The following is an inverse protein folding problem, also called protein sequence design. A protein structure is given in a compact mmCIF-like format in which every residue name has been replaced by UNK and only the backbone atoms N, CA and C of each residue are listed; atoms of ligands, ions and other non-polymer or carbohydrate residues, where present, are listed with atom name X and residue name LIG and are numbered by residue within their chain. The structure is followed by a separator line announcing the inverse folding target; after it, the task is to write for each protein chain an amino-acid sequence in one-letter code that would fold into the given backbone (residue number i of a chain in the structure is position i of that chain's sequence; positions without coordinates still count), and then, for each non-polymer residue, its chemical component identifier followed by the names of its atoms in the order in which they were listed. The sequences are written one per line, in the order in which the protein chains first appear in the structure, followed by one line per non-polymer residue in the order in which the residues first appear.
data_IF_159526706472
#
_entry.id   IF_159526706472
#
_cell.length_a   1.000
_cell.length_b   1.000
_cell.length_c   1.000
_cell.angle_alpha   90.00
_cell.angle_beta   90.00
_cell.angle_gamma   90.00
#
_symmetry.space_group_name_H-M   'P 1'
#
loop_
_entity.id
_entity.type
_entity.pdbx_description
1 polymer ?
#
# COMPACT_ATOMS: atom_id res chain seq x y z
N UNK A 1 38.17 -56.41 -35.57
CA UNK A 1 37.54 -56.60 -33.85
C UNK A 1 37.58 -55.21 -33.22
N UNK A 2 38.25 -54.37 -33.77
CA UNK A 2 38.41 -52.93 -32.64
C UNK A 2 38.09 -51.68 -33.04
N UNK A 3 36.72 -51.58 -32.87
CA UNK A 3 35.16 -50.62 -33.20
C UNK A 3 34.30 -50.25 -32.04
N UNK A 4 35.01 -50.49 -30.71
CA UNK A 4 33.72 -50.27 -29.61
C UNK A 4 34.54 -49.52 -28.76
N UNK A 5 35.40 -49.11 -28.52
CA UNK A 5 35.65 -48.28 -27.59
C UNK A 5 36.08 -46.44 -27.09
N UNK A 6 35.27 -45.91 -28.00
CA UNK A 6 35.59 -44.56 -28.41
C UNK A 6 33.91 -43.83 -27.86
N UNK A 7 32.89 -44.50 -27.56
CA UNK A 7 31.90 -43.69 -27.34
C UNK A 7 31.14 -43.08 -25.80
N UNK A 8 32.03 -43.63 -25.06
CA UNK A 8 31.85 -43.40 -23.66
C UNK A 8 32.50 -41.99 -22.82
N UNK A 9 33.33 -41.14 -23.77
CA UNK A 9 34.08 -40.23 -23.21
C UNK A 9 33.24 -39.12 -23.51
N UNK A 10 32.52 -39.28 -24.76
CA UNK A 10 32.09 -37.89 -24.93
C UNK A 10 30.54 -37.72 -24.18
N UNK A 11 30.17 -38.84 -22.91
CA UNK A 11 28.96 -38.15 -22.11
C UNK A 11 29.35 -36.94 -20.98
N UNK A 12 30.71 -36.84 -20.86
CA UNK A 12 30.64 -36.59 -19.67
C UNK A 12 31.07 -34.83 -19.27
N UNK A 13 30.76 -34.21 -20.20
CA UNK A 13 30.99 -33.07 -21.15
C UNK A 13 29.81 -31.73 -20.97
N UNK A 14 28.75 -32.58 -21.06
CA UNK A 14 27.35 -31.14 -21.01
C UNK A 14 26.53 -31.30 -19.68
N UNK A 15 26.99 -31.47 -18.74
CA UNK A 15 26.66 -31.23 -17.29
C UNK A 15 26.74 -29.73 -16.12
N UNK A 16 27.50 -29.12 -16.76
CA UNK A 16 27.84 -27.74 -15.94
C UNK A 16 26.59 -26.83 -16.50
N UNK A 17 25.50 -27.29 -15.88
CA UNK A 17 24.49 -26.30 -15.08
C UNK A 17 25.13 -25.35 -14.48
N UNK A 18 25.01 -24.26 -15.12
CA UNK A 18 25.55 -22.77 -14.43
C UNK A 18 24.14 -22.65 -13.82
N UNK A 19 23.86 -22.88 -12.77
CA UNK A 19 23.44 -22.21 -11.42
C UNK A 19 23.51 -21.32 -11.15
N UNK A 20 22.13 -20.30 -11.98
CA UNK A 20 22.46 -19.21 -12.22
C UNK A 20 22.01 -18.67 -10.82
N UNK A 21 22.99 -17.18 -9.99
CA UNK A 21 22.70 -17.23 -8.57
C UNK A 21 21.57 -16.94 -8.14
N UNK A 22 21.03 -17.73 -7.47
CA UNK A 22 19.48 -17.69 -6.72
C UNK A 22 19.50 -15.91 -6.78
N UNK A 23 19.03 -14.83 -7.32
CA UNK A 23 19.49 -13.26 -6.32
C UNK A 23 18.48 -13.67 -5.43
N UNK A 24 19.03 -13.06 -4.11
CA UNK A 24 18.90 -13.13 -2.93
C UNK A 24 17.89 -12.01 -2.94
N UNK A 25 16.93 -12.16 -1.68
CA UNK A 25 15.89 -11.34 -2.17
C UNK A 25 16.39 -9.98 -1.81
N UNK A 26 16.06 -9.27 -3.39
CA UNK A 26 16.20 -8.08 -2.96
C UNK A 26 15.03 -6.65 -2.64
N UNK A 27 14.20 -7.77 -1.89
CA UNK A 27 13.02 -6.76 -0.92
C UNK A 27 13.57 -7.03 0.67
N UNK A 28 13.58 -6.31 1.29
CA UNK A 28 13.59 -4.91 1.20
C UNK A 28 14.50 -3.65 0.59
N UNK A 29 15.91 -4.44 0.49
CA UNK A 29 16.78 -3.85 0.21
C UNK A 29 17.54 -3.01 -1.34
N UNK A 30 16.62 -3.08 -2.32
CA UNK A 30 16.76 -2.40 -3.57
C UNK A 30 16.70 -1.14 -3.25
N UNK A 31 15.52 -0.23 -2.21
CA UNK A 31 15.25 1.01 -2.68
C UNK A 31 14.69 1.36 -0.92
N UNK A 32 14.39 2.55 -1.02
CA UNK A 32 13.11 2.88 -0.06
C UNK A 32 12.04 2.72 -0.37
N UNK A 33 11.60 1.96 0.78
CA UNK A 33 9.56 1.68 0.58
C UNK A 33 8.60 3.25 0.68
N UNK A 34 7.53 3.38 -0.27
CA UNK A 34 6.90 4.52 -0.16
C UNK A 34 5.78 3.67 0.43
N UNK A 35 5.10 5.03 1.18
CA UNK A 35 4.11 4.67 1.58
C UNK A 35 3.03 5.90 1.09
N UNK A 36 2.29 5.28 -0.15
CA UNK A 36 0.90 6.76 -0.54
C UNK A 36 0.09 7.04 0.00
N UNK A 37 -0.10 7.71 0.49
CA UNK A 37 -1.53 8.77 1.26
C UNK A 37 -2.00 9.06 0.64
N UNK A 38 -3.49 9.25 0.60
CA UNK A 38 -4.37 9.37 -0.59
C UNK A 38 -5.15 10.91 -0.24
N UNK A 39 -4.94 11.25 0.89
CA UNK A 39 -4.96 12.53 1.38
C UNK A 39 -4.18 13.84 1.65
N UNK A 40 -4.33 15.11 2.14
CA UNK A 40 -3.15 16.32 2.34
C UNK A 40 -2.22 15.82 3.43
N UNK A 41 -1.41 16.31 3.70
CA UNK A 41 -0.24 15.97 4.71
C UNK A 41 -0.97 16.61 5.75
N UNK A 42 -0.71 16.31 7.14
CA UNK A 42 -1.70 16.87 8.53
C UNK A 42 -3.04 16.06 8.34
N UNK A 43 -3.54 15.44 7.15
CA UNK A 43 -4.80 14.37 7.37
C UNK A 43 -4.51 13.44 8.82
N UNK A 44 -5.90 12.99 8.99
CA UNK A 44 -6.34 11.87 9.79
C UNK A 44 -5.09 10.15 9.45
N UNK A 45 -5.23 10.32 7.69
CA UNK A 45 -4.56 8.60 7.46
C UNK A 45 -2.50 9.18 6.96
N UNK A 46 -2.65 10.34 7.26
CA UNK A 46 -1.02 10.94 6.67
C UNK A 46 -0.50 10.42 8.27
N UNK A 47 -0.96 11.12 9.30
CA UNK A 47 -0.49 10.79 11.08
C UNK A 47 -0.51 9.21 10.82
N UNK A 48 -1.54 8.52 10.73
CA UNK A 48 -1.08 7.33 11.21
C UNK A 48 -0.54 6.65 10.14
N UNK A 49 0.19 6.86 8.78
CA UNK A 49 0.79 6.61 7.78
C UNK A 49 2.13 6.88 8.36
N UNK A 50 2.59 8.04 9.01
CA UNK A 50 3.86 8.46 9.42
C UNK A 50 4.31 7.38 10.95
N UNK A 51 3.51 6.80 11.48
CA UNK A 51 3.33 6.01 12.37
C UNK A 51 3.96 4.54 12.04
N UNK A 52 2.98 4.22 11.16
CA UNK A 52 3.73 3.22 10.19
C UNK A 52 4.84 2.79 9.42
N UNK A 53 4.80 4.12 9.26
CA UNK A 53 6.64 4.45 8.25
C UNK A 53 7.47 3.82 9.54
N UNK A 54 7.73 4.72 10.32
CA UNK A 54 8.22 5.08 11.69
C UNK A 54 8.27 3.29 12.22
N UNK A 55 7.28 2.70 12.54
CA UNK A 55 7.29 1.37 13.06
C UNK A 55 8.11 0.44 11.87
N UNK A 56 7.96 0.63 10.73
CA UNK A 56 8.03 -0.37 9.61
C UNK A 56 9.93 -0.31 9.49
N UNK A 57 10.42 1.08 9.22
CA UNK A 57 11.74 1.77 9.50
C UNK A 57 12.72 0.87 10.77
N UNK A 58 11.96 0.70 11.65
CA UNK A 58 12.88 0.17 13.26
C UNK A 58 12.79 -1.10 12.34
N UNK A 59 11.59 -1.95 12.42
CA UNK A 59 11.75 -3.21 11.80
C UNK A 59 12.50 -3.80 11.06
N UNK A 60 12.51 -3.27 9.58
CA UNK A 60 12.87 -3.69 8.58
C UNK A 60 14.36 -2.79 8.32
N UNK A 61 15.22 -1.99 9.03
CA UNK A 61 16.49 -1.37 8.95
C UNK A 61 16.42 -1.00 7.25
N UNK A 62 15.45 -0.14 6.94
CA UNK A 62 15.63 0.20 5.57
C UNK A 62 14.33 1.59 5.54
N UNK A 63 14.34 2.61 4.37
CA UNK A 63 14.26 3.66 4.90
C UNK A 63 12.76 4.10 4.54
N UNK A 64 11.69 4.10 5.30
CA UNK A 64 10.01 4.27 4.82
C UNK A 64 9.32 5.67 4.75
N UNK A 65 9.31 6.18 3.51
CA UNK A 65 9.01 7.71 2.83
C UNK A 65 7.37 7.42 2.90
N UNK A 66 7.12 8.55 3.25
CA UNK A 66 5.52 8.87 3.15
C UNK A 66 5.41 10.18 1.96
N UNK A 67 4.81 10.04 1.17
CA UNK A 67 4.15 11.07 0.06
C UNK A 67 2.78 10.84 0.01
N UNK A 68 2.56 12.13 0.09
CA UNK A 68 0.99 12.33 -0.13
C UNK A 68 0.66 12.80 -1.90
N UNK A 69 -0.84 12.12 -2.27
CA UNK A 69 -0.93 12.53 -3.48
C UNK A 69 -2.95 12.17 -3.32
N UNK A 70 -2.84 13.66 -3.07
CA UNK A 70 -4.50 13.90 -2.65
C UNK A 70 -5.23 14.08 -4.39
N UNK A 71 -6.01 14.31 -3.66
CA UNK A 71 -7.16 14.72 -4.95
C UNK A 71 -8.35 13.37 -5.50
N UNK A 72 -8.99 14.25 -5.74
CA UNK A 72 -10.17 13.49 -6.62
C UNK A 72 -10.80 11.98 -6.04
N UNK A 73 -11.28 12.70 -4.06
CA UNK A 73 -11.66 11.51 -3.46
C UNK A 73 -11.07 10.65 -3.34
N UNK A 74 -9.46 10.86 -3.18
CA UNK A 74 -8.53 9.85 -2.84
C UNK A 74 -7.74 8.84 -4.10
N UNK A 75 -8.98 9.01 -5.24
CA UNK A 75 -8.84 8.53 -6.74
C UNK A 75 -7.39 8.71 -7.54
N UNK A 76 -6.84 9.61 -7.68
CA UNK A 76 -5.51 9.88 -7.71
C UNK A 76 -4.41 9.04 -7.28
N UNK A 77 -4.22 9.03 -5.64
CA UNK A 77 -3.04 8.57 -5.41
C UNK A 77 -3.63 7.15 -5.43
N UNK A 78 -5.03 6.08 -5.34
CA UNK A 78 -5.04 5.08 -5.41
C UNK A 78 -4.44 4.57 -6.86
N UNK A 79 -4.91 5.18 -8.14
CA UNK A 79 -4.40 5.02 -9.39
C UNK A 79 -2.73 5.07 -9.58
N UNK A 80 -2.23 6.06 -8.66
CA UNK A 80 -0.99 6.33 -9.05
C UNK A 80 -0.25 4.91 -8.09
N UNK A 81 -0.90 3.90 -7.18
CA UNK A 81 -0.44 2.87 -6.60
C UNK A 81 -0.71 1.70 -7.41
N UNK A 82 -1.94 1.30 -8.15
CA UNK A 82 -2.41 0.68 -9.05
C UNK A 82 -1.42 0.25 -10.13
N UNK A 83 -0.73 1.23 -10.51
CA UNK A 83 0.05 1.22 -11.65
C UNK A 83 1.44 1.13 -11.62
N UNK A 84 1.83 0.81 -10.57
CA UNK A 84 3.27 1.36 -9.32
C UNK A 84 3.72 -0.47 -9.65
N UNK A 85 5.02 -0.50 -10.07
CA UNK A 85 5.80 -2.12 -9.52
C UNK A 85 5.21 -2.75 -8.94
N UNK A 86 4.77 -4.29 -9.38
CA UNK A 86 4.23 -5.29 -7.97
C UNK A 86 5.38 -5.63 -7.31
N UNK A 87 6.67 -4.75 -6.65
CA UNK A 87 7.60 -5.40 -5.76
C UNK A 87 7.55 -5.21 -4.55
N UNK A 88 6.60 -4.37 -3.71
CA UNK A 88 6.36 -3.93 -2.69
C UNK A 88 7.03 -2.73 -2.21
N UNK A 89 7.46 -1.95 -3.41
CA UNK A 89 8.22 -0.84 -2.63
C UNK A 89 7.43 0.47 -2.61
N UNK A 90 6.04 0.04 -3.75
CA UNK A 90 5.16 1.08 -3.22
C UNK A 90 3.94 0.43 -2.58
N UNK A 91 3.26 1.17 -1.53
CA UNK A 91 2.09 0.82 -0.50
C UNK A 91 1.22 1.88 -0.73
N UNK A 92 0.32 1.71 -0.38
CA UNK A 92 -1.15 2.19 -0.28
C UNK A 92 -1.43 2.25 0.78
N UNK A 93 -2.22 3.71 1.43
CA UNK A 93 -2.18 3.74 2.58
C UNK A 93 -4.19 4.72 2.74
N UNK A 94 -4.96 4.12 2.72
CA UNK A 94 -5.93 4.80 2.21
C UNK A 94 -7.28 4.69 3.42
N UNK A 95 -7.96 5.40 3.65
CA UNK A 95 -9.03 5.14 4.87
C UNK A 95 -10.69 5.04 4.23
N UNK A 96 -11.55 5.29 4.82
CA UNK A 96 -12.88 4.93 4.19
C UNK A 96 -13.19 5.36 2.96
N UNK A 97 -12.61 6.45 2.32
CA UNK A 97 -13.08 6.80 1.20
C UNK A 97 -13.26 5.87 0.20
N UNK A 98 -11.74 5.24 0.27
CA UNK A 98 -11.49 4.28 -1.08
C UNK A 98 -12.46 2.80 -1.10
N UNK A 99 -13.89 2.47 0.09
CA UNK A 99 -14.78 1.78 -0.19
C UNK A 99 -15.90 2.69 -0.28
N UNK A 100 -15.88 4.09 0.15
CA UNK A 100 -17.04 4.92 -0.60
C UNK A 100 -17.42 5.16 -2.03
N UNK A 101 -15.65 5.58 -2.64
CA UNK A 101 -15.60 5.81 -3.78
C UNK A 101 -16.39 5.46 -4.86
N UNK A 102 -16.41 4.47 -5.40
CA UNK A 102 -17.40 3.20 -6.25
C UNK A 102 -18.59 3.35 -6.43
N UNK A 103 -19.35 3.84 -4.89
CA UNK A 103 -20.81 3.62 -4.86
C UNK A 103 -21.34 4.84 -5.43
N UNK A 104 -20.18 5.43 -5.46
CA UNK A 104 -20.25 7.70 -5.89
C UNK A 104 -19.77 7.69 -7.24
N UNK A 105 -18.94 7.14 -7.49
CA UNK A 105 -18.57 7.47 -8.91
C UNK A 105 -18.73 5.87 -9.90
N UNK A 106 -19.01 6.17 -10.71
CA UNK A 106 -19.76 5.39 -12.03
C UNK A 106 -18.59 4.85 -12.80
N UNK A 107 -17.12 5.59 -12.76
CA UNK A 107 -16.01 5.43 -13.65
C UNK A 107 -15.02 5.48 -12.83
N UNK A 108 -13.83 4.40 -12.10
CA UNK A 108 -12.54 4.82 -11.84
C UNK A 108 -11.57 4.74 -12.50
N UNK A 109 -10.32 5.44 -12.66
CA UNK A 109 -9.02 5.14 -13.11
C UNK A 109 -8.59 3.99 -12.66
N UNK A 110 -8.78 2.75 -11.57
CA UNK A 110 -8.27 1.91 -11.19
C UNK A 110 -9.44 0.59 -11.07
N UNK A 111 -8.58 -0.67 -11.01
CA UNK A 111 -9.50 -1.67 -10.24
C UNK A 111 -9.23 -2.22 -9.05
N UNK A 112 -10.04 -2.99 -8.89
CA UNK A 112 -9.81 -3.90 -7.22
C UNK A 112 -8.19 -4.81 -7.66
N UNK A 113 -8.59 -5.62 -8.38
CA UNK A 113 -7.60 -6.29 -8.84
C UNK A 113 -6.37 -6.00 -9.16
N UNK A 114 -6.03 -4.56 -9.42
CA UNK A 114 -4.82 -4.38 -9.49
C UNK A 114 -3.94 -3.71 -8.29
N UNK A 115 -5.12 -3.82 -7.22
CA UNK A 115 -4.63 -3.78 -5.53
C UNK A 115 -4.52 -5.33 -4.80
N UNK A 116 -3.35 -5.53 -3.97
CA UNK A 116 -3.86 -6.56 -3.11
C UNK A 116 -3.64 -5.79 -1.52
N UNK A 117 -5.00 -6.32 -0.58
CA UNK A 117 -4.94 -5.94 0.60
C UNK A 117 -4.10 -6.49 1.51
N UNK A 118 -3.45 -5.74 2.29
CA UNK A 118 -2.31 -6.36 2.97
C UNK A 118 -2.41 -6.30 4.44
N UNK A 119 -3.27 -5.53 4.73
CA UNK A 119 -4.12 -5.20 6.48
C UNK A 119 -5.13 -4.01 6.85
N UNK A 120 -6.03 -4.35 8.03
CA UNK A 120 -6.24 -2.86 8.22
C UNK A 120 -5.51 -2.44 9.77
N UNK A 121 -4.36 -1.80 9.87
CA UNK A 121 -3.92 -1.17 10.79
C UNK A 121 -4.45 -0.79 11.74
N UNK A 122 -5.72 0.22 11.75
CA UNK A 122 -5.83 0.99 12.41
C UNK A 122 -7.60 1.19 12.17
N UNK A 123 -8.34 1.26 13.16
CA UNK A 123 -10.07 1.48 13.16
C UNK A 123 -10.33 2.93 13.46
N UNK A 124 -10.48 3.91 12.71
CA UNK A 124 -11.06 5.24 13.51
C UNK A 124 -12.47 5.66 14.05
N UNK A 125 -12.74 5.62 14.92
CA UNK A 125 -14.37 6.03 15.67
C UNK A 125 -14.82 7.22 14.49
N UNK A 126 -15.62 8.10 13.91
CA UNK A 126 -15.82 9.04 13.35
C UNK A 126 -16.31 9.79 14.61
N UNK A 127 -16.53 11.29 15.01
CA UNK A 127 -16.79 11.75 15.62
C UNK A 127 -17.67 12.98 15.11
N UNK A 128 -18.63 13.66 16.32
CA UNK A 128 -19.43 14.47 16.02
C UNK A 128 -18.82 15.99 16.85
N UNK A 129 -18.45 16.78 16.41
CA UNK A 129 -17.83 17.96 17.28
C UNK A 129 -18.65 19.20 16.65
N UNK A 130 -19.65 19.98 17.72
CA UNK A 130 -19.80 21.01 17.47
C UNK A 130 -18.74 22.36 17.86
N UNK A 131 -18.73 23.68 17.40
CA UNK A 131 -17.82 24.45 17.87
C UNK A 131 -18.62 24.85 19.11
N UNK A 132 -17.52 25.67 20.26
CA UNK A 132 -18.04 26.01 21.70
C UNK A 132 -18.91 26.67 21.69
N UNK A 133 -19.08 27.21 20.41
CA UNK A 133 -20.83 28.38 20.60
C UNK A 133 -21.74 27.98 20.28
N UNK A 134 -21.81 26.58 19.43
CA UNK A 134 -23.04 26.09 19.23
C UNK A 134 -23.64 25.83 20.83
N UNK A 135 -25.14 25.61 20.79
CA UNK A 135 -25.53 25.84 21.93
C UNK A 135 -25.77 24.29 22.89
N UNK A 136 -26.01 23.23 21.48
CA UNK A 136 -26.27 21.79 21.97
C UNK A 136 -25.26 21.25 22.42
N UNK A 137 -25.48 20.86 23.89
CA UNK A 137 -24.13 20.15 25.10
C UNK A 137 -23.69 18.58 24.35
N UNK A 138 -24.84 18.25 24.42
CA UNK A 138 -25.24 16.53 24.33
C UNK A 138 -25.82 16.18 22.69
N UNK A 139 -26.06 14.65 22.38
CA UNK A 139 -26.84 14.57 21.22
C UNK A 139 -28.28 14.59 21.70
N UNK A 140 -28.99 14.62 22.50
CA UNK A 140 -30.23 14.52 22.89
C UNK A 140 -30.56 16.60 22.27
N UNK A 141 -30.17 17.28 22.47
CA UNK A 141 -29.97 18.61 22.52
C UNK A 141 -29.76 19.22 21.19
N UNK A 142 -28.96 17.96 20.33
CA UNK A 142 -28.49 19.01 19.10
C UNK A 142 -30.08 17.82 17.69
N UNK A 143 -30.29 16.72 18.66
CA UNK A 143 -31.66 16.13 18.01
C UNK A 143 -33.02 17.25 18.25
N UNK A 144 -33.13 17.69 19.13
CA UNK A 144 -34.00 18.69 20.05
C UNK A 144 -33.92 20.23 19.01
N UNK A 145 -32.89 20.27 19.19
CA UNK A 145 -32.51 21.51 18.07
C UNK A 145 -32.69 21.18 16.50
N UNK A 146 -32.35 20.61 15.68
CA UNK A 146 -32.04 20.11 14.49
C UNK A 146 -33.70 20.20 13.93
N UNK A 147 -34.98 19.56 14.74
CA UNK A 147 -36.42 19.00 14.74
C UNK A 147 -36.92 20.54 14.67
N UNK A 148 -36.80 21.82 15.46
CA UNK A 148 -37.01 23.00 15.36
C UNK A 148 -37.26 23.90 14.59
#
# INVERSE_FOLDING_TARGET
MFRFLGSIVALLIGATQVASPAMAQEFPKKQPIKIIVTVPPGGGSDVLARVTADALQRRLGQSVIVENKPGASSTIGVDFVARAPADGYTLLFVGAEFAVVPAVRKKLPYRFEDLTYLVQPFTVAPVIIGSPKYQPSSLPDLLADMKA
#
